data_IF_744996194619
#
_entry.id   IF_744996194619
#
_cell.length_a   1.000
_cell.length_b   1.000
_cell.length_c   1.000
_cell.angle_alpha   90.00
_cell.angle_beta   90.00
_cell.angle_gamma   90.00
#
_symmetry.space_group_name_H-M   'P 1'
#
loop_
_entity.id
_entity.type
_entity.pdbx_description
1 polymer ?
#
# COMPACT_ATOMS: atom_id res chain seq x y z
N UNK A 1 15.30 9.64 8.69
CA UNK A 1 14.52 10.13 7.55
C UNK A 1 13.81 10.74 9.01
N UNK A 2 13.45 11.84 8.84
CA UNK A 2 12.28 12.68 9.11
C UNK A 2 11.11 12.96 7.55
N UNK A 3 9.72 12.40 7.95
CA UNK A 3 8.96 12.09 7.50
C UNK A 3 7.96 12.93 7.88
N UNK A 4 7.98 14.45 7.52
CA UNK A 4 6.96 15.48 7.35
C UNK A 4 5.83 15.18 8.02
N UNK A 5 4.77 15.44 9.03
CA UNK A 5 3.41 15.29 8.78
C UNK A 5 2.55 16.03 7.39
N UNK A 6 3.10 15.00 6.22
CA UNK A 6 1.60 15.48 5.28
C UNK A 6 0.28 15.46 5.61
N UNK A 7 -0.06 16.54 6.09
CA UNK A 7 -1.46 16.86 6.06
C UNK A 7 -2.27 16.95 5.16
N UNK A 8 -2.71 15.36 4.78
CA UNK A 8 -3.82 15.23 3.64
C UNK A 8 -5.57 16.02 4.09
N UNK A 9 -5.99 16.73 3.04
CA UNK A 9 -7.28 17.48 3.30
C UNK A 9 -8.26 16.28 3.59
N UNK A 10 -8.37 15.10 2.82
CA UNK A 10 -9.10 13.45 2.86
C UNK A 10 -8.08 12.46 2.88
N UNK A 11 -8.60 11.29 3.20
CA UNK A 11 -8.23 9.87 2.86
C UNK A 11 -8.10 9.83 1.42
N UNK A 12 -8.91 10.32 0.43
CA UNK A 12 -9.32 10.06 -1.43
C UNK A 12 -7.81 11.09 -1.61
N UNK A 13 -7.39 12.07 -1.08
CA UNK A 13 -6.21 12.57 -1.14
C UNK A 13 -5.28 12.35 -1.21
N UNK A 14 -4.91 11.41 -0.27
CA UNK A 14 -3.56 10.81 0.48
C UNK A 14 -3.35 8.85 -0.64
N UNK A 15 -4.57 8.69 -1.06
CA UNK A 15 -4.97 7.98 -1.59
C UNK A 15 -4.26 7.50 -2.83
N UNK A 16 -5.08 8.88 -3.70
CA UNK A 16 -4.51 9.04 -5.34
C UNK A 16 -3.17 10.38 -5.02
N UNK A 17 -2.70 10.69 -4.27
CA UNK A 17 -0.92 11.19 -4.33
C UNK A 17 -0.09 9.57 -4.04
N UNK A 18 -0.74 8.43 -3.04
CA UNK A 18 -0.08 7.05 -3.35
C UNK A 18 -0.34 6.60 -4.38
N UNK A 19 -1.49 6.38 -5.17
CA UNK A 19 -1.43 5.67 -6.46
C UNK A 19 -0.28 6.09 -7.56
N UNK A 20 -0.55 7.33 -7.65
CA UNK A 20 0.65 8.31 -8.79
C UNK A 20 2.02 7.96 -7.94
N UNK A 21 2.44 7.61 -6.95
CA UNK A 21 3.89 7.60 -6.46
C UNK A 21 4.08 6.31 -6.52
N UNK A 22 3.36 5.14 -6.95
CA UNK A 22 3.55 3.53 -7.40
C UNK A 22 4.29 3.73 -8.88
N UNK A 23 5.44 3.65 -8.58
CA UNK A 23 6.11 2.90 -9.58
C UNK A 23 6.17 1.27 -10.25
N UNK A 24 6.66 1.10 -11.15
CA UNK A 24 6.50 -0.09 -12.08
C UNK A 24 7.02 -1.18 -10.94
N UNK A 25 7.94 -0.83 -9.86
CA UNK A 25 8.75 -1.96 -9.42
C UNK A 25 8.47 -1.40 -7.91
N UNK A 26 8.16 -2.16 -6.93
CA UNK A 26 7.93 -1.79 -5.40
C UNK A 26 9.13 -2.82 -4.93
N UNK A 27 9.35 -2.18 -3.69
CA UNK A 27 10.40 -3.30 -2.62
C UNK A 27 9.15 -3.97 -1.58
N UNK A 28 10.11 -4.74 -0.95
CA UNK A 28 8.77 -5.41 0.03
C UNK A 28 8.95 -4.51 1.36
N UNK A 29 9.79 -4.06 1.72
CA UNK A 29 9.58 -2.63 2.60
C UNK A 29 8.62 -1.69 2.59
N UNK A 30 8.89 -1.03 1.00
CA UNK A 30 7.88 -0.04 0.73
C UNK A 30 6.75 -0.67 0.75
N UNK A 31 6.33 -1.78 0.07
CA UNK A 31 4.69 -2.67 0.25
C UNK A 31 4.24 -2.80 1.30
N UNK A 32 5.23 -3.22 2.78
CA UNK A 32 4.69 -2.93 3.66
C UNK A 32 4.38 -2.04 4.57
N UNK A 33 5.46 -0.80 4.22
CA UNK A 33 5.50 0.80 5.06
C UNK A 33 4.06 1.06 4.32
N UNK A 34 3.68 0.87 2.91
CA UNK A 34 2.24 1.26 2.58
C UNK A 34 1.26 0.83 3.52
N UNK A 35 1.04 -0.61 3.27
CA UNK A 35 0.31 -1.15 4.08
C UNK A 35 -0.12 -0.59 5.67
N UNK A 36 0.61 -0.65 6.55
CA UNK A 36 0.89 -0.06 8.02
C UNK A 36 0.76 1.67 7.64
N UNK A 37 0.75 2.25 6.96
CA UNK A 37 0.18 3.65 6.64
C UNK A 37 -0.95 3.32 6.40
N UNK A 38 -2.04 2.55 5.58
CA UNK A 38 -3.17 2.35 5.70
C UNK A 38 -3.58 1.86 6.88
N UNK A 39 -3.24 1.46 7.43
CA UNK A 39 -4.05 0.39 8.99
C UNK A 39 -3.45 1.97 10.01
N UNK A 40 -2.84 2.98 9.70
CA UNK A 40 -2.51 3.90 10.66
C UNK A 40 -3.20 4.93 10.80
N UNK A 41 -3.96 4.83 9.19
CA UNK A 41 -5.11 5.63 8.85
C UNK A 41 -6.49 5.41 8.81
N UNK A 42 -6.48 3.97 9.59
CA UNK A 42 -7.90 3.37 10.10
C UNK A 42 -8.73 3.06 8.60
N UNK A 43 -7.60 2.74 7.01
CA UNK A 43 -8.49 2.33 6.48
C UNK A 43 -8.23 0.38 5.72
N UNK A 44 -7.53 0.04 6.75
CA UNK A 44 -7.24 -1.21 6.72
C UNK A 44 -7.50 -1.96 8.09
N UNK A 45 -7.58 -2.92 8.71
CA UNK A 45 -7.26 -3.88 9.64
C UNK A 45 -6.10 -4.11 9.91
N UNK A 46 -5.43 -4.16 10.81
CA UNK A 46 -4.43 -5.37 11.37
C UNK A 46 -4.22 -6.69 10.35
N UNK A 47 -5.45 -7.25 10.53
CA UNK A 47 -5.88 -8.66 9.74
C UNK A 47 -5.80 -8.61 8.34
N UNK A 48 -5.89 -7.70 7.86
CA UNK A 48 -6.31 -7.25 5.86
C UNK A 48 -4.19 -7.17 5.88
N UNK A 49 -3.61 -6.71 6.21
CA UNK A 49 -2.50 -6.29 6.14
C UNK A 49 -1.68 -7.64 6.75
N UNK A 50 -1.80 -8.30 7.75
CA UNK A 50 -0.76 -9.51 8.07
C UNK A 50 -1.28 -10.29 6.62
N UNK A 51 -2.14 -10.47 6.36
CA UNK A 51 -2.87 -11.41 4.79
C UNK A 51 -1.87 -10.97 3.63
N UNK A 52 -2.07 -9.49 3.81
CA UNK A 52 -1.42 -8.86 1.79
C UNK A 52 0.12 -9.24 2.45
N UNK A 53 0.57 -9.26 3.92
CA UNK A 53 2.40 -9.28 3.27
C UNK A 53 2.31 -10.48 3.40
N UNK A 54 1.98 -11.48 4.08
CA UNK A 54 2.42 -12.87 4.03
C UNK A 54 2.16 -13.40 2.14
N UNK A 55 1.58 -12.92 1.60
CA UNK A 55 1.13 -13.22 0.25
C UNK A 55 2.61 -12.45 -0.83
N UNK A 56 2.85 -11.19 0.06
CA UNK A 56 3.30 -10.42 -0.94
C UNK A 56 5.15 -10.87 -0.76
N UNK A 57 5.57 -12.24 -0.35
CA UNK A 57 6.80 -12.37 0.08
C UNK A 57 7.75 -12.61 -1.11
N UNK A 58 8.93 -12.12 -1.23
CA UNK A 58 9.74 -13.05 -2.81
C UNK A 58 9.95 -14.05 -3.17
N UNK A 59 9.96 -15.07 -2.08
CA UNK A 59 9.25 -16.10 -2.22
C UNK A 59 8.17 -17.26 -2.69
N UNK A 60 6.85 -16.57 -2.85
CA UNK A 60 6.14 -16.65 -2.79
C UNK A 60 5.58 -15.99 -4.12
N UNK A 61 5.93 -14.71 -4.73
CA UNK A 61 5.70 -14.05 -5.86
C UNK A 61 6.46 -14.45 -6.98
N UNK A 62 7.86 -15.07 -6.32
CA UNK A 62 8.57 -15.17 -7.18
C UNK A 62 9.43 -13.86 -8.01
N UNK A 63 10.38 -14.32 -9.12
CA UNK A 63 11.46 -13.32 -9.71
C UNK A 63 10.97 -12.08 -9.78
N UNK A 64 9.52 -11.55 -10.45
CA UNK A 64 8.66 -11.01 -11.08
C UNK A 64 8.20 -9.78 -9.49
N UNK A 65 8.15 -10.50 -8.47
CA UNK A 65 7.77 -10.03 -6.94
C UNK A 65 7.49 -8.31 -6.86
N UNK A 66 8.67 -7.34 -7.55
CA UNK A 66 8.52 -6.06 -7.15
C UNK A 66 7.58 -5.57 -8.14
N UNK A 67 7.51 -6.42 -9.51
CA UNK A 67 6.26 -5.68 -10.36
C UNK A 67 5.01 -6.48 -10.08
N UNK A 68 4.41 -7.61 -9.37
CA UNK A 68 3.24 -8.21 -8.77
C UNK A 68 2.89 -7.66 -7.70
N UNK A 69 3.93 -6.81 -6.26
CA UNK A 69 3.55 -5.64 -5.40
C UNK A 69 3.33 -4.69 -5.90
N UNK A 70 3.76 -4.46 -7.27
CA UNK A 70 2.79 -3.02 -7.26
C UNK A 70 2.07 -2.55 -7.82
N UNK A 71 1.33 -3.88 -8.73
CA UNK A 71 0.03 -4.11 -9.24
C UNK A 71 -0.86 -4.22 -8.05
N UNK A 72 -0.26 -5.51 -7.04
CA UNK A 72 -0.98 -5.85 -5.85
C UNK A 72 -2.00 -4.28 -5.19
N UNK A 73 -0.44 -3.44 -4.79
CA UNK A 73 -0.83 -2.43 -4.16
C UNK A 73 -1.32 -0.98 -4.85
N UNK A 74 -1.59 -1.65 -6.18
CA UNK A 74 -2.48 -0.36 -7.45
C UNK A 74 -4.16 -1.06 -6.46
N UNK A 75 -3.90 -2.10 -6.45
CA UNK A 75 -5.36 -2.94 -6.60
C UNK A 75 -6.33 -2.64 -5.13
N UNK A 76 -5.13 -2.88 -4.23
CA UNK A 76 -5.27 -2.32 -2.58
C UNK A 76 -5.61 -0.68 -2.33
N UNK A 77 -5.39 -0.13 -3.16
CA UNK A 77 -5.78 1.25 -2.72
C UNK A 77 -7.23 1.53 -3.52
N UNK A 78 -7.32 1.36 -4.39
CA UNK A 78 -8.22 1.26 -5.23
C UNK A 78 -9.68 0.83 -4.89
N UNK A 79 -9.00 -0.47 -4.22
CA UNK A 79 -10.51 -1.13 -3.18
C UNK A 79 -10.82 -0.27 -1.75
N UNK A 80 -9.21 0.44 -1.33
CA UNK A 80 -9.66 1.07 -0.16
C UNK A 80 -10.65 2.39 -0.24
N UNK A 81 -9.98 3.05 -1.45
CA UNK A 81 -10.77 4.39 -1.63
C UNK A 81 -12.14 3.92 -2.07
N UNK A 82 -12.89 3.10 -2.48
CA UNK A 82 -14.17 2.28 -3.11
C UNK A 82 -14.86 2.34 -1.52
N UNK A 83 -13.94 1.85 -0.26
CA UNK A 83 -14.46 1.28 1.12
C UNK A 83 -14.79 2.97 1.72
N UNK A 84 -14.17 3.72 1.28
CA UNK A 84 -14.79 5.21 1.89
C UNK A 84 -15.43 5.95 1.55
N UNK A 85 -16.83 5.57 0.85
CA UNK A 85 -17.49 6.02 0.53
C UNK A 85 -18.94 6.02 1.58
#
# INVERSE_FOLDING_TARGET
IRIGRIEFSSHHEMLRELLYSIGERVSQEIYEDILQLLVEQELMTKQEMNLLESVALDRVLGEEAPVVRANMLRQVIQEVDRKGK
#
